data_IF_897579951588
#
_entry.id   IF_897579951588
#
_cell.length_a   1.000
_cell.length_b   1.000
_cell.length_c   1.000
_cell.angle_alpha   90.00
_cell.angle_beta   90.00
_cell.angle_gamma   90.00
#
_symmetry.space_group_name_H-M   'P 1'
#
loop_
_entity.id
_entity.type
_entity.pdbx_description
1 polymer ?
#
# COMPACT_ATOMS: atom_id res chain seq x y z
N UNK A 1 -12.09 42.76 14.48
CA UNK A 1 -11.87 42.13 13.69
C UNK A 1 -13.33 41.97 13.05
N UNK A 2 -13.23 41.42 11.59
CA UNK A 2 -14.76 40.87 10.37
C UNK A 2 -15.14 40.22 11.65
N UNK A 3 -15.22 39.37 12.91
CA UNK A 3 -15.83 38.94 13.95
C UNK A 3 -16.46 39.48 14.77
N UNK A 4 -16.21 40.35 15.19
CA UNK A 4 -16.75 42.09 15.97
C UNK A 4 -17.72 42.79 15.24
N UNK A 5 -17.36 42.96 13.75
CA UNK A 5 -18.65 43.82 12.89
C UNK A 5 -19.93 42.98 12.64
N UNK A 6 -19.37 41.65 12.22
CA UNK A 6 -20.69 40.32 12.07
C UNK A 6 -21.72 40.18 13.53
N UNK A 7 -20.92 40.52 14.58
CA UNK A 7 -21.37 40.66 16.02
C UNK A 7 -22.97 41.64 16.36
N UNK A 8 -21.94 42.91 15.86
CA UNK A 8 -22.85 43.94 15.98
C UNK A 8 -24.19 44.22 15.03
N UNK A 9 -23.49 43.53 14.00
CA UNK A 9 -24.51 43.80 13.09
C UNK A 9 -25.99 42.34 13.24
N UNK A 10 -25.66 41.34 13.96
CA UNK A 10 -26.84 40.48 14.62
C UNK A 10 -27.30 40.97 15.56
N UNK A 11 -27.35 42.08 16.56
CA UNK A 11 -27.50 42.37 17.82
C UNK A 11 -29.17 42.08 17.95
N UNK A 12 -29.97 42.01 16.90
CA UNK A 12 -31.61 41.69 16.76
C UNK A 12 -31.82 40.64 15.99
N UNK A 13 -31.21 39.98 15.82
CA UNK A 13 -31.14 38.56 14.58
C UNK A 13 -32.16 37.64 15.88
N UNK A 14 -32.93 37.35 15.96
CA UNK A 14 -33.67 35.81 16.19
C UNK A 14 -32.76 34.60 15.71
N UNK A 15 -32.67 33.63 16.67
CA UNK A 15 -31.73 32.31 16.88
C UNK A 15 -32.17 31.50 15.62
N UNK A 16 -31.41 31.94 14.79
CA UNK A 16 -31.63 30.82 13.42
C UNK A 16 -31.39 29.46 14.10
N UNK A 17 -31.85 28.14 12.89
CA UNK A 17 -31.79 27.11 13.21
C UNK A 17 -29.81 26.94 13.30
N UNK A 18 -29.58 26.23 14.45
CA UNK A 18 -28.39 25.62 14.79
C UNK A 18 -28.18 24.82 13.77
N UNK A 19 -27.24 25.14 12.87
CA UNK A 19 -26.38 24.18 11.40
C UNK A 19 -25.24 23.51 12.44
N UNK A 20 -24.79 22.25 12.66
CA UNK A 20 -23.36 21.58 12.52
C UNK A 20 -22.85 22.01 11.17
N UNK A 21 -21.52 23.32 11.44
CA UNK A 21 -20.21 23.04 10.52
C UNK A 21 -20.07 22.17 9.94
N UNK A 22 -20.13 22.18 8.01
CA UNK A 22 -19.71 21.16 7.94
C UNK A 22 -18.33 21.10 7.85
N UNK A 23 -17.54 20.30 7.96
CA UNK A 23 -16.12 20.19 8.26
C UNK A 23 -15.04 20.31 6.73
N UNK A 24 -14.43 20.99 6.86
CA UNK A 24 -13.59 21.04 5.63
C UNK A 24 -12.60 20.02 5.48
N UNK A 25 -12.14 19.36 5.24
CA UNK A 25 -11.31 17.81 4.89
C UNK A 25 -10.80 17.99 3.63
N UNK A 26 -9.31 18.22 3.64
CA UNK A 26 -8.32 17.66 2.34
C UNK A 26 -8.28 16.25 1.66
N UNK A 27 -8.83 16.12 0.57
CA UNK A 27 -9.11 14.98 -0.10
C UNK A 27 -7.63 13.85 0.28
N UNK A 28 -6.34 14.85 0.26
CA UNK A 28 -5.00 13.74 0.70
C UNK A 28 -5.05 13.32 1.97
N UNK A 29 -5.80 14.16 2.84
CA UNK A 29 -5.39 13.71 4.54
C UNK A 29 -5.35 12.48 5.16
N UNK A 30 -6.17 11.26 4.50
CA UNK A 30 -6.19 10.00 4.97
C UNK A 30 -4.99 9.72 4.47
N UNK A 31 -4.04 9.60 3.07
CA UNK A 31 -2.54 8.98 2.49
C UNK A 31 -1.66 9.98 3.37
N UNK A 32 -1.81 11.28 3.45
CA UNK A 32 -0.74 11.47 4.64
C UNK A 32 -0.77 11.12 6.19
N UNK A 33 -1.88 10.47 6.91
CA UNK A 33 -1.89 9.80 7.77
C UNK A 33 -0.48 8.79 7.70
N UNK A 34 -1.29 7.96 6.43
CA UNK A 34 -0.57 6.81 6.35
C UNK A 34 0.89 6.79 6.03
N UNK A 35 1.25 7.77 5.69
CA UNK A 35 2.96 8.84 5.64
C UNK A 35 3.66 8.70 6.80
N UNK A 36 2.71 9.55 7.62
CA UNK A 36 3.26 9.89 9.21
C UNK A 36 3.49 8.90 9.82
N UNK A 37 2.94 7.46 9.71
CA UNK A 37 2.88 6.11 10.50
C UNK A 37 4.42 5.38 9.60
N UNK A 38 4.47 5.61 8.30
CA UNK A 38 5.72 4.61 7.97
C UNK A 38 6.88 5.96 8.00
N UNK A 39 6.63 7.13 7.98
CA UNK A 39 7.65 8.01 8.77
C UNK A 39 7.73 7.51 10.30
N UNK A 40 6.75 7.44 10.99
CA UNK A 40 7.22 6.90 12.11
C UNK A 40 7.54 6.20 12.29
N UNK A 41 7.38 4.66 11.77
CA UNK A 41 8.02 3.84 11.39
C UNK A 41 9.75 3.53 11.19
N UNK A 42 10.03 4.42 10.42
CA UNK A 42 11.35 4.58 10.30
C UNK A 42 12.34 5.10 11.19
N UNK A 43 11.50 5.99 11.82
CA UNK A 43 12.42 6.95 12.83
C UNK A 43 12.64 5.91 14.08
N UNK A 44 11.62 4.82 14.26
CA UNK A 44 11.94 4.34 14.82
C UNK A 44 12.75 2.97 14.75
N UNK A 45 12.82 2.03 13.84
CA UNK A 45 13.75 1.30 13.29
C UNK A 45 14.66 1.29 12.40
N UNK A 46 15.07 2.56 11.38
CA UNK A 46 15.89 3.10 11.06
C UNK A 46 15.72 3.10 9.39
N UNK A 47 14.61 2.46 8.93
CA UNK A 47 14.16 2.10 7.37
C UNK A 47 12.69 2.22 7.64
N UNK A 48 12.51 2.36 6.37
CA UNK A 48 10.82 2.37 6.32
C UNK A 48 10.34 1.05 6.13
N UNK A 49 8.72 1.07 6.05
CA UNK A 49 8.47 -0.09 5.99
C UNK A 49 8.70 -1.33 4.56
N UNK A 50 9.63 -2.20 4.67
CA UNK A 50 9.54 -2.93 3.42
C UNK A 50 8.61 -4.01 2.28
N UNK A 51 8.55 -3.79 1.41
CA UNK A 51 7.51 -4.85 0.68
C UNK A 51 8.40 -5.37 -0.29
N UNK A 52 8.58 -7.12 -0.57
CA UNK A 52 9.34 -7.51 -1.44
C UNK A 52 8.31 -7.77 -2.41
N UNK A 53 8.66 -7.42 -3.79
CA UNK A 53 8.29 -7.86 -5.02
C UNK A 53 8.51 -9.13 -5.72
N UNK A 54 7.61 -10.14 -5.28
CA UNK A 54 8.41 -11.42 -6.30
C UNK A 54 7.98 -11.43 -8.12
N UNK A 55 8.90 -11.02 -8.29
CA UNK A 55 8.81 -10.78 -9.84
C UNK A 55 9.03 -12.04 -10.76
N UNK A 56 7.82 -12.71 -11.39
CA UNK A 56 7.95 -13.77 -11.87
C UNK A 56 7.95 -13.89 -13.23
N UNK A 57 8.89 -14.36 -13.93
CA UNK A 57 9.34 -14.12 -15.42
C UNK A 57 10.41 -13.09 -15.94
N UNK A 58 10.07 -12.79 -17.03
CA UNK A 58 11.14 -11.91 -17.98
C UNK A 58 10.31 -10.58 -17.62
N UNK A 59 11.63 -9.53 -17.77
CA UNK A 59 10.38 -8.26 -17.24
C UNK A 59 9.63 -7.12 -17.66
N UNK A 60 9.79 -8.32 -19.15
CA UNK A 60 8.52 -7.65 -19.95
C UNK A 60 7.17 -8.29 -19.42
N UNK A 61 7.51 -8.96 -18.59
CA UNK A 61 5.99 -9.95 -18.32
C UNK A 61 5.51 -9.37 -16.86
N UNK A 62 6.58 -8.74 -15.64
CA UNK A 62 5.99 -8.51 -14.49
C UNK A 62 6.33 -6.80 -14.60
N UNK A 63 7.32 -6.13 -15.14
CA UNK A 63 7.21 -4.69 -15.29
C UNK A 63 6.23 -3.78 -14.58
N UNK A 64 4.91 -4.46 -15.74
CA UNK A 64 4.00 -3.30 -15.44
C UNK A 64 3.41 -3.99 -14.18
N UNK A 65 3.28 -4.25 -13.70
CA UNK A 65 2.64 -4.84 -12.21
C UNK A 65 3.48 -4.17 -11.10
N UNK A 66 4.65 -4.56 -10.92
CA UNK A 66 5.87 -4.53 -10.37
C UNK A 66 6.03 -2.97 -9.88
N UNK A 67 5.93 -1.81 -11.36
CA UNK A 67 5.81 -1.10 -11.32
C UNK A 67 4.73 -0.40 -10.57
N UNK A 68 3.55 -0.66 -10.87
CA UNK A 68 2.08 -0.60 -10.58
C UNK A 68 2.13 -0.57 -9.11
N UNK A 69 2.51 -1.82 -8.46
CA UNK A 69 2.91 -2.30 -6.74
C UNK A 69 3.55 -1.29 -6.24
N UNK A 70 4.78 -0.81 -6.76
CA UNK A 70 5.74 0.20 -6.29
C UNK A 70 4.79 1.35 -5.88
N UNK A 71 4.62 1.92 -7.08
CA UNK A 71 3.68 3.39 -6.79
C UNK A 71 2.43 3.47 -5.95
N UNK A 72 1.71 2.23 -5.74
CA UNK A 72 0.90 2.32 -4.96
C UNK A 72 0.85 1.94 -3.54
N UNK A 73 2.12 1.07 -3.25
CA UNK A 73 2.54 1.24 -1.85
C UNK A 73 3.20 2.09 -1.67
N UNK A 74 4.42 3.18 -2.38
CA UNK A 74 4.61 4.47 -2.31
C UNK A 74 3.80 5.42 -1.92
N UNK A 75 2.47 5.56 -2.36
CA UNK A 75 1.87 6.48 -2.14
C UNK A 75 1.40 6.64 -0.06
N UNK A 76 1.32 5.46 0.24
CA UNK A 76 1.36 4.91 2.10
C UNK A 76 3.21 5.52 2.54
N UNK A 77 4.30 5.18 1.84
CA UNK A 77 5.48 5.38 2.26
C UNK A 77 6.47 4.42 2.73
N UNK A 78 6.01 2.92 1.57
CA UNK A 78 6.29 1.84 1.80
C UNK A 78 7.48 1.89 0.71
N UNK A 79 8.37 1.09 1.03
CA UNK A 79 9.56 0.68 0.23
C UNK A 79 9.52 -0.20 0.07
N UNK A 80 9.36 -1.00 -2.05
CA UNK A 80 9.64 -2.13 -2.60
C UNK A 80 11.14 -2.43 -2.37
N UNK A 81 11.35 -3.82 -2.41
CA UNK A 81 12.33 -4.38 -2.90
C UNK A 81 12.45 -4.84 -3.88
N UNK A 82 12.64 -4.71 -5.11
CA UNK A 82 12.53 -4.76 -6.41
C UNK A 82 13.97 -5.81 -7.58
N UNK A 83 13.68 -7.02 -7.51
CA UNK A 83 14.73 -7.63 -7.99
C UNK A 83 14.42 -7.85 -9.20
N UNK A 84 15.48 -8.49 -10.62
CA UNK A 84 15.72 -8.65 -11.73
C UNK A 84 14.49 -9.48 -12.43
N UNK A 85 13.71 -10.57 -11.73
CA UNK A 85 13.35 -11.80 -12.13
C UNK A 85 13.68 -12.69 -11.29
N UNK A 86 12.43 -13.79 -11.45
CA UNK A 86 12.68 -15.38 -10.90
C UNK A 86 12.03 -16.08 -12.25
N UNK A 87 12.78 -17.15 -12.53
CA UNK A 87 12.42 -18.09 -13.30
C UNK A 87 11.31 -19.04 -12.33
N UNK A 88 11.41 -19.50 -10.76
CA UNK A 88 10.88 -20.61 -10.01
C UNK A 88 10.14 -19.96 -8.94
N UNK A 89 8.93 -20.38 -8.77
CA UNK A 89 8.17 -19.84 -7.68
C UNK A 89 9.03 -20.38 -6.15
N UNK A 90 9.68 -21.15 -6.06
CA UNK A 90 11.02 -21.77 -5.32
C UNK A 90 12.12 -20.82 -4.79
N UNK A 91 12.54 -20.33 -6.19
CA UNK A 91 13.62 -19.25 -5.90
C UNK A 91 12.81 -17.91 -5.37
N UNK A 92 11.74 -17.08 -5.90
CA UNK A 92 11.31 -16.35 -5.71
C UNK A 92 10.49 -16.15 -4.29
N UNK A 93 10.29 -17.24 -3.39
CA UNK A 93 10.26 -17.67 -2.24
C UNK A 93 11.68 -17.49 -0.77
N UNK A 94 12.15 -18.28 -1.62
CA UNK A 94 13.48 -17.96 -1.16
C UNK A 94 14.11 -16.85 -1.11
N UNK A 95 14.09 -16.38 -1.65
CA UNK A 95 14.35 -14.55 -1.78
C UNK A 95 13.96 -13.57 -1.12
N UNK A 96 12.60 -13.91 -1.35
CA UNK A 96 11.13 -12.88 -0.15
C UNK A 96 11.68 -13.33 1.21
N UNK A 97 12.10 -14.73 1.53
CA UNK A 97 12.14 -15.12 3.12
C UNK A 97 13.80 -14.63 3.68
N UNK A 98 14.87 -14.57 2.42
CA UNK A 98 15.95 -13.75 2.46
C UNK A 98 15.77 -12.34 3.25
N UNK A 99 15.06 -11.58 2.37
CA UNK A 99 15.10 -10.17 2.47
C UNK A 99 14.10 -9.96 3.75
N UNK A 100 13.95 -10.65 4.73
CA UNK A 100 13.21 -10.38 6.36
C UNK A 100 11.86 -9.19 6.17
N UNK A 101 11.30 -9.19 4.48
CA UNK A 101 10.44 -8.04 4.42
C UNK A 101 8.84 -9.21 5.10
N UNK A 102 8.27 -7.90 5.19
CA UNK A 102 6.72 -8.76 6.42
C UNK A 102 5.75 -8.92 4.99
N UNK A 103 5.93 -8.01 4.09
CA UNK A 103 4.68 -8.58 2.77
C UNK A 103 5.44 -9.12 1.87
N UNK A 104 4.83 -9.60 0.94
CA UNK A 104 5.06 -10.11 -0.46
C UNK A 104 4.02 -9.80 -1.41
N UNK A 105 4.50 -9.37 -2.74
CA UNK A 105 3.56 -8.72 -3.75
C UNK A 105 3.92 -9.73 -5.19
N UNK A 106 2.95 -10.62 -5.54
CA UNK A 106 3.12 -11.73 -6.64
C UNK A 106 2.93 -10.68 -7.79
N UNK A 107 4.27 -10.23 -8.75
CA UNK A 107 3.81 -9.56 -10.00
C UNK A 107 4.41 -10.27 -10.97
N UNK A 108 3.12 -10.98 -12.09
CA UNK A 108 3.41 -11.38 -12.91
C UNK A 108 2.18 -11.29 -13.73
N UNK A 109 1.96 -12.01 -15.02
CA UNK A 109 0.78 -11.93 -15.42
C UNK A 109 -0.66 -12.87 -15.59
N UNK A 110 -1.72 -12.29 -16.02
CA UNK A 110 -2.70 -12.92 -15.48
C UNK A 110 -3.15 -14.70 -15.57
N UNK A 111 -2.43 -15.01 -16.90
CA UNK A 111 -1.92 -16.06 -17.83
C UNK A 111 -1.16 -16.80 -16.85
N UNK A 112 -0.28 -16.27 -16.33
CA UNK A 112 0.67 -17.51 -15.99
C UNK A 112 0.55 -18.05 -13.98
N UNK A 113 -0.56 -16.58 -13.53
CA UNK A 113 -0.87 -16.72 -11.86
C UNK A 113 -1.09 -18.34 -11.72
N UNK A 114 -1.88 -18.94 -12.40
CA UNK A 114 -3.02 -20.50 -11.73
C UNK A 114 -1.38 -20.92 -11.38
N UNK A 115 -0.91 -21.23 -12.17
CA UNK A 115 0.04 -22.24 -12.20
C UNK A 115 1.68 -21.86 -11.20
N UNK A 116 1.51 -20.13 -10.84
CA UNK A 116 2.83 -19.46 -10.02
C UNK A 116 2.17 -19.34 -8.51
N UNK A 117 1.30 -18.81 -8.36
CA UNK A 117 0.33 -18.15 -6.99
C UNK A 117 0.48 -19.23 -6.02
N UNK A 118 -0.15 -20.50 -6.42
CA UNK A 118 -0.44 -21.57 -5.03
C UNK A 118 0.50 -21.89 -4.38
N UNK A 119 1.60 -22.64 -5.67
CA UNK A 119 2.84 -23.14 -5.17
C UNK A 119 4.18 -21.67 -4.20
N UNK A 120 3.77 -20.92 -4.79
CA UNK A 120 4.64 -19.78 -3.91
C UNK A 120 3.71 -19.19 -2.54
N UNK A 121 2.72 -18.53 -2.70
CA UNK A 121 1.97 -18.68 -2.06
C UNK A 121 2.00 -19.54 -0.71
N UNK A 122 1.62 -20.78 -0.64
CA UNK A 122 1.79 -22.28 0.04
C UNK A 122 3.10 -22.04 1.32
N UNK A 123 4.09 -22.12 -0.16
CA UNK A 123 5.46 -21.62 0.25
C UNK A 123 6.21 -20.59 1.85
N UNK A 124 5.25 -19.38 1.02
CA UNK A 124 5.52 -18.25 1.84
C UNK A 124 5.16 -18.74 3.18
N UNK A 125 3.31 -19.20 2.97
CA UNK A 125 2.96 -19.38 4.02
C UNK A 125 3.57 -20.30 5.28
N UNK A 126 4.16 -21.64 4.60
CA UNK A 126 4.45 -22.74 5.09
C UNK A 126 5.94 -22.46 6.28
N UNK A 127 6.54 -21.61 5.47
CA UNK A 127 7.87 -20.87 6.30
C UNK A 127 7.63 -19.81 7.17
N UNK A 128 6.59 -18.88 6.54
CA UNK A 128 6.18 -17.55 7.91
C UNK A 128 4.38 -17.27 7.52
N UNK A 129 3.80 -18.09 9.05
CA UNK A 129 2.37 -17.66 8.52
C UNK A 129 2.10 -16.22 8.50
N UNK A 130 2.69 -15.62 9.17
CA UNK A 130 2.28 -14.16 9.68
C UNK A 130 2.56 -13.33 8.11
N UNK A 131 3.50 -13.97 7.23
CA UNK A 131 3.57 -13.10 6.20
C UNK A 131 2.26 -12.42 5.27
N UNK A 132 2.22 -11.12 5.19
CA UNK A 132 1.11 -10.95 4.25
C UNK A 132 1.22 -11.59 2.91
N UNK A 133 0.83 -11.64 2.26
CA UNK A 133 0.73 -11.96 0.65
C UNK A 133 -0.45 -11.46 -0.17
N UNK A 134 0.19 -10.74 -1.27
CA UNK A 134 -0.41 -10.17 -1.51
C UNK A 134 -0.49 -10.18 -3.70
N UNK A 135 -1.67 -10.17 -4.52
CA UNK A 135 -0.81 -10.72 -5.75
C UNK A 135 -1.79 -9.19 -6.59
N UNK A 136 -0.93 -8.62 -7.43
CA UNK A 136 -0.61 -7.80 -7.80
C UNK A 136 -1.48 -7.57 -9.22
N UNK A 137 -2.75 -7.55 -9.06
CA UNK A 137 -3.51 -8.02 -10.71
C UNK A 137 -5.07 -7.95 -10.21
N UNK A 138 -5.92 -8.68 -11.65
CA UNK A 138 -7.30 -8.49 -11.10
C UNK A 138 -7.95 -9.88 -10.70
N UNK A 139 -8.19 -10.13 -9.57
CA UNK A 139 -8.80 -11.22 -9.40
C UNK A 139 -9.76 -11.81 -10.27
N UNK A 140 -10.18 -13.26 -11.33
CA UNK A 140 -10.89 -13.08 -11.82
C UNK A 140 -12.20 -13.61 -10.86
N UNK A 141 -13.57 -14.00 -11.35
CA UNK A 141 -14.58 -14.71 -10.33
C UNK A 141 -14.28 -16.60 -10.74
N UNK A 142 -13.51 -16.80 -9.81
CA UNK A 142 -13.09 -17.92 -9.70
C UNK A 142 -14.34 -18.95 -8.10
#
# INVERSE_FOLDING_TARGET
>A
TLGEIAQAARTNAKPGPTINSIRAERGAQAFERLRQVTESFAARTGQPPQVFLATMGPLTQHKGRADFATAFLGVGGFETIYPSGFDTPDAAAQAALASNAKAVVICSTDATYPDIVPTLAQTLKKANPDVTVLLAGYPAEH
#
